data_IF_668806197384
#
_entry.id   IF_668806197384
#
_cell.length_a   1.000
_cell.length_b   1.000
_cell.length_c   1.000
_cell.angle_alpha   90.00
_cell.angle_beta   90.00
_cell.angle_gamma   90.00
#
_symmetry.space_group_name_H-M   'P 1'
#
loop_
_entity.id
_entity.type
_entity.pdbx_description
1 polymer ?
#
# COMPACT_ATOMS: atom_id res chain seq x y z
N UNK A 1 22.53 7.35 -27.33
CA UNK A 1 21.65 7.49 -27.40
C UNK A 1 21.21 6.01 -27.64
N UNK A 2 21.45 5.28 -28.58
CA UNK A 2 21.02 3.42 -28.70
C UNK A 2 21.23 2.91 -27.38
N UNK A 3 22.07 3.15 -26.49
CA UNK A 3 22.00 2.47 -25.17
C UNK A 3 21.31 2.93 -24.47
N UNK A 4 20.84 4.78 -23.87
CA UNK A 4 19.87 4.97 -23.30
C UNK A 4 18.25 4.35 -23.42
N UNK A 5 17.81 4.26 -24.61
CA UNK A 5 16.53 3.94 -25.27
C UNK A 5 16.65 2.31 -25.02
N UNK A 6 17.64 1.78 -25.46
CA UNK A 6 18.09 0.29 -24.84
C UNK A 6 17.41 -0.09 -23.64
N UNK A 7 18.22 0.76 -22.63
CA UNK A 7 17.78 0.96 -21.19
C UNK A 7 16.65 0.85 -20.89
N UNK A 8 15.30 2.14 -21.28
CA UNK A 8 14.35 2.40 -20.68
C UNK A 8 13.55 1.53 -21.25
N UNK A 9 13.54 0.75 -22.47
CA UNK A 9 12.83 0.00 -22.91
C UNK A 9 12.85 -1.52 -21.97
N UNK A 10 14.04 -1.32 -21.92
CA UNK A 10 14.40 -3.11 -21.10
C UNK A 10 13.36 -2.67 -19.62
N UNK A 11 13.80 -1.27 -19.14
CA UNK A 11 13.10 -1.47 -17.81
C UNK A 11 11.88 -1.14 -17.89
N UNK A 12 10.85 -0.98 -19.06
CA UNK A 12 9.62 -0.91 -19.41
C UNK A 12 9.09 -2.42 -19.58
N UNK A 13 10.20 -3.28 -19.76
CA UNK A 13 9.24 -4.54 -20.74
C UNK A 13 9.66 -5.20 -19.48
N UNK A 14 10.78 -5.35 -18.33
CA UNK A 14 10.61 -5.87 -17.66
C UNK A 14 9.95 -5.56 -16.13
N UNK A 15 9.23 -4.37 -16.21
CA UNK A 15 8.20 -4.21 -15.18
C UNK A 15 6.69 -4.07 -15.80
N UNK A 16 6.68 -4.86 -16.90
CA UNK A 16 5.57 -5.25 -17.89
C UNK A 16 5.19 -6.66 -17.24
N UNK A 17 6.63 -7.23 -17.36
CA UNK A 17 6.21 -8.92 -17.37
C UNK A 17 6.23 -8.96 -15.94
N UNK A 18 6.79 -8.37 -14.98
CA UNK A 18 6.68 -8.28 -13.55
C UNK A 18 4.77 -7.97 -13.18
N UNK A 19 4.08 -7.37 -13.69
CA UNK A 19 2.47 -6.75 -13.69
C UNK A 19 1.81 -7.89 -14.23
N UNK A 20 2.15 -8.46 -15.47
CA UNK A 20 1.47 -9.90 -16.04
C UNK A 20 1.27 -10.83 -15.47
N UNK A 21 2.18 -10.95 -14.49
CA UNK A 21 1.96 -12.63 -14.07
C UNK A 21 1.42 -12.70 -12.52
N UNK A 22 -0.11 -12.73 -12.80
CA UNK A 22 -0.98 -12.26 -12.11
C UNK A 22 -1.01 -13.58 -11.02
N UNK A 23 -0.19 -14.53 -10.72
CA UNK A 23 -0.40 -15.69 -10.19
C UNK A 23 0.45 -15.95 -8.79
N UNK A 24 1.64 -14.85 -9.01
CA UNK A 24 2.34 -14.62 -7.81
C UNK A 24 2.10 -13.53 -7.02
N UNK A 25 0.95 -12.91 -6.74
CA UNK A 25 1.07 -11.88 -5.82
C UNK A 25 1.51 -12.39 -4.24
N UNK A 26 1.04 -13.59 -3.47
CA UNK A 26 1.38 -14.65 -2.65
C UNK A 26 2.96 -14.80 -2.72
N UNK A 27 3.59 -15.12 -3.40
CA UNK A 27 5.11 -15.05 -3.58
C UNK A 27 6.01 -13.27 -3.67
N UNK A 28 5.42 -12.15 -4.06
CA UNK A 28 5.77 -11.66 -4.45
C UNK A 28 5.39 -10.53 -2.95
N UNK A 29 4.36 -10.93 -1.87
CA UNK A 29 3.94 -11.11 -0.73
C UNK A 29 5.27 -11.66 0.23
N UNK A 30 5.15 -12.38 -0.05
CA UNK A 30 6.59 -13.25 1.22
C UNK A 30 7.64 -12.67 0.42
N UNK A 31 8.23 -12.31 -0.16
CA UNK A 31 9.24 -11.71 -1.25
C UNK A 31 9.26 -10.26 -0.53
N UNK A 32 8.22 -9.52 -0.65
CA UNK A 32 8.24 -8.01 0.06
C UNK A 32 8.54 -8.32 1.52
N UNK A 33 8.21 -8.68 2.09
CA UNK A 33 8.00 -9.29 3.61
C UNK A 33 9.90 -9.40 4.04
N UNK A 34 10.25 -9.86 3.07
CA UNK A 34 12.14 -10.19 3.53
C UNK A 34 12.32 -8.96 3.28
N UNK A 35 12.13 -7.73 2.13
CA UNK A 35 12.75 -6.71 2.21
C UNK A 35 12.58 -5.65 2.87
N UNK A 36 11.78 -5.68 4.23
CA UNK A 36 11.69 -4.51 5.07
C UNK A 36 10.91 -3.74 5.01
N UNK A 37 9.95 -4.19 3.85
CA UNK A 37 8.32 -3.15 3.74
C UNK A 37 7.42 -4.14 4.66
N UNK A 38 7.41 -4.67 5.54
CA UNK A 38 6.71 -5.28 6.49
C UNK A 38 5.76 -4.35 7.26
N UNK A 39 6.37 -3.55 7.83
CA UNK A 39 5.50 -2.64 8.18
C UNK A 39 4.59 -1.56 7.87
N UNK A 40 4.86 -1.15 6.11
CA UNK A 40 3.96 -0.78 5.33
C UNK A 40 2.86 -1.59 5.16
N UNK A 41 3.36 -3.06 4.69
CA UNK A 41 2.45 -4.04 4.06
C UNK A 41 1.59 -4.22 5.55
N UNK A 42 1.85 -4.27 6.87
CA UNK A 42 0.60 -4.88 8.22
C UNK A 42 -0.02 -3.60 8.15
N UNK A 43 0.39 -1.84 7.67
CA UNK A 43 -0.46 -1.28 8.27
C UNK A 43 -1.53 -1.10 7.32
N UNK A 44 -1.45 -0.86 5.70
CA UNK A 44 -1.92 -1.35 4.90
C UNK A 44 -3.65 -2.83 5.03
N UNK A 45 -2.65 -4.09 5.06
CA UNK A 45 -3.85 -4.69 5.60
C UNK A 45 -4.42 -4.90 6.57
N UNK A 46 -4.23 -4.14 8.17
CA UNK A 46 -5.18 -3.73 9.47
C UNK A 46 -5.87 -2.54 8.83
N UNK A 47 -5.26 -1.25 8.34
CA UNK A 47 -6.94 -0.39 7.38
C UNK A 47 -7.54 -1.36 6.66
N UNK A 48 -7.10 -2.01 5.35
CA UNK A 48 -8.17 -2.53 4.60
C UNK A 48 -9.38 -3.35 5.63
N UNK A 49 -9.16 -3.85 6.95
CA UNK A 49 -9.35 -4.85 7.84
C UNK A 49 -10.47 -3.90 8.62
N UNK A 50 -9.59 -3.07 9.00
CA UNK A 50 -10.54 -1.99 10.16
C UNK A 50 -11.90 -1.51 9.66
N UNK A 51 -11.36 -1.06 7.73
CA UNK A 51 -12.31 -0.29 7.61
C UNK A 51 -13.92 -1.19 6.87
N UNK A 52 -13.36 -2.21 6.84
CA UNK A 52 -14.42 -3.04 6.20
C UNK A 52 -14.98 -3.87 7.63
N UNK A 53 -14.37 -3.97 8.19
CA UNK A 53 -15.09 -4.04 9.52
C UNK A 53 -15.51 -2.91 10.10
N UNK A 54 -15.42 -2.14 10.23
CA UNK A 54 -16.22 -0.81 10.56
C UNK A 54 -17.58 -0.36 10.02
N UNK A 55 -17.83 -0.66 8.63
CA UNK A 55 -18.26 -0.61 7.47
C UNK A 55 -19.59 -1.48 7.81
N UNK A 56 -19.56 -3.05 7.99
CA UNK A 56 -20.37 -3.63 8.42
C UNK A 56 -20.72 -3.69 9.94
N UNK A 57 -19.88 -2.95 10.96
CA UNK A 57 -20.20 -2.86 12.37
C UNK A 57 -21.15 -1.09 11.95
N UNK A 58 -21.34 -0.36 10.94
CA UNK A 58 -22.06 0.85 10.74
C UNK A 58 -23.14 0.47 10.15
N UNK A 59 -23.77 -1.11 9.58
CA UNK A 59 -24.53 -1.35 8.86
C UNK A 59 -25.75 -2.01 10.20
N UNK A 60 -24.92 -2.23 11.79
CA UNK A 60 -25.92 -2.59 12.90
C UNK A 60 -25.70 -3.94 12.85
N UNK A 61 -24.31 -4.78 12.43
CA UNK A 61 -24.18 -6.26 12.08
C UNK A 61 -23.18 -6.12 13.80
N UNK A 62 -23.51 -7.08 14.50
CA UNK A 62 -22.08 -7.52 15.74
C UNK A 62 -21.33 -7.98 15.32
N UNK A 63 -20.19 -7.38 16.64
CA UNK A 63 -19.09 -7.63 15.83
C UNK A 63 -18.46 -8.90 15.43
N UNK A 64 -19.09 -10.00 16.24
CA UNK A 64 -19.12 -12.19 15.29
C UNK A 64 -19.54 -12.04 13.73
N UNK A 65 -20.89 -11.33 13.99
CA UNK A 65 -21.40 -11.42 12.72
C UNK A 65 -20.53 -10.43 11.49
N UNK A 66 -19.92 -9.33 11.33
CA UNK A 66 -19.24 -8.54 11.08
C UNK A 66 -18.13 -9.52 10.89
N UNK A 67 -17.68 -10.09 11.61
CA UNK A 67 -16.17 -11.14 11.60
C UNK A 67 -16.65 -12.56 10.33
N UNK A 68 -17.67 -12.92 10.98
CA UNK A 68 -18.60 -14.39 9.97
C UNK A 68 -18.47 -13.68 8.58
N UNK A 69 -18.75 -12.46 8.29
CA UNK A 69 -18.98 -12.05 6.92
C UNK A 69 -17.60 -11.75 6.02
N UNK A 70 -16.61 -11.13 7.12
CA UNK A 70 -14.89 -10.61 6.31
C UNK A 70 -14.37 -12.45 6.33
N UNK A 71 -15.00 -13.60 6.94
CA UNK A 71 -14.50 -14.76 6.44
C UNK A 71 -14.70 -15.11 5.32
N UNK A 72 -15.59 -14.77 4.70
CA UNK A 72 -16.12 -15.22 3.36
C UNK A 72 -16.03 -14.46 2.61
N UNK A 73 -14.84 -13.56 2.47
CA UNK A 73 -14.35 -12.70 1.79
C UNK A 73 -13.58 -13.30 0.89
N UNK A 74 -13.42 -13.93 -0.49
CA UNK A 74 -13.08 -14.85 -1.48
C UNK A 74 -11.91 -13.97 -1.96
N UNK A 75 -12.10 -12.04 -1.85
CA UNK A 75 -11.32 -11.15 -2.91
C UNK A 75 -10.08 -11.00 -2.44
N UNK A 76 -9.63 -11.36 -0.95
CA UNK A 76 -8.61 -10.75 -0.27
C UNK A 76 -8.48 -12.07 0.91
N UNK A 77 -7.82 -12.68 0.31
CA UNK A 77 -7.56 -13.49 1.34
C UNK A 77 -6.61 -13.56 2.77
N UNK A 78 -5.97 -12.35 2.94
CA UNK A 78 -5.21 -11.94 4.25
C UNK A 78 -6.33 -11.24 4.96
N UNK A 79 -7.70 -10.85 4.31
CA UNK A 79 -9.05 -9.93 5.36
C UNK A 79 -9.43 -11.48 5.80
N UNK A 80 -9.68 -13.04 4.76
CA UNK A 80 -10.40 -13.62 5.36
C UNK A 80 -9.43 -14.57 6.61
N UNK A 81 -8.58 -14.64 6.22
CA UNK A 81 -7.56 -15.53 7.46
C UNK A 81 -7.27 -14.60 8.54
N UNK A 82 -7.34 -13.20 8.58
CA UNK A 82 -7.01 -12.63 10.03
C UNK A 82 -8.49 -12.47 10.76
N UNK A 83 -9.49 -12.87 10.10
CA UNK A 83 -10.98 -12.76 10.44
C UNK A 83 -11.16 -14.32 10.82
N UNK A 84 -10.71 -15.11 10.13
CA UNK A 84 -11.07 -16.71 11.00
C UNK A 84 -10.38 -16.92 12.10
N UNK A 85 -8.91 -15.65 12.05
CA UNK A 85 -8.57 -16.15 13.58
C UNK A 85 -8.57 -15.14 14.63
N UNK A 86 -9.97 -14.05 14.83
CA UNK A 86 -10.56 -13.08 15.01
C UNK A 86 -11.53 -14.69 15.91
N UNK A 87 -11.98 -14.91 14.41
CA UNK A 87 -13.24 -16.14 15.38
C UNK A 87 -13.10 -17.46 16.57
N UNK A 88 -11.76 -17.74 15.60
CA UNK A 88 -10.95 -18.46 16.60
C UNK A 88 -11.05 -18.19 17.90
N UNK A 89 -9.81 -17.68 17.98
CA UNK A 89 -9.64 -16.80 19.36
C UNK A 89 -11.14 -16.35 20.26
N UNK A 90 -12.03 -15.66 19.65
CA UNK A 90 -13.07 -15.56 20.57
C UNK A 90 -13.95 -16.65 21.11
N UNK A 91 -13.82 -18.17 19.76
CA UNK A 91 -14.67 -19.47 20.42
C UNK A 91 -13.48 -20.07 21.08
N UNK A 92 -12.26 -19.96 21.44
CA UNK A 92 -11.68 -20.28 22.57
C UNK A 92 -11.32 -19.33 24.01
N UNK A 93 -12.18 -18.46 23.82
CA UNK A 93 -12.68 -17.99 25.21
C UNK A 93 -11.31 -16.74 25.64
N UNK A 94 -10.67 -16.48 24.43
CA UNK A 94 -9.51 -15.49 24.31
C UNK A 94 -10.18 -14.04 24.68
N UNK A 95 -9.83 -13.73 25.48
CA UNK A 95 -9.91 -11.91 25.70
C UNK A 95 -10.02 -11.42 24.61
N UNK A 96 -10.72 -10.19 24.39
CA UNK A 96 -10.47 -9.25 22.97
C UNK A 96 -8.73 -8.72 23.06
N UNK A 97 -8.12 -7.76 24.15
CA UNK A 97 -7.02 -7.99 24.23
C UNK A 97 -6.09 -8.37 23.54
N UNK A 98 -5.88 -9.84 24.08
CA UNK A 98 -5.22 -10.90 23.53
C UNK A 98 -5.58 -11.14 22.03
N UNK A 99 -6.61 -10.98 21.54
CA UNK A 99 -6.84 -11.58 20.28
C UNK A 99 -6.51 -10.90 19.46
N UNK A 100 -6.73 -9.43 19.48
CA UNK A 100 -5.87 -8.18 18.69
C UNK A 100 -4.44 -8.39 18.37
N UNK A 101 -3.97 -8.60 19.97
CA UNK A 101 -2.08 -8.90 20.09
C UNK A 101 -1.71 -9.94 18.75
N UNK A 102 -1.75 -9.73 17.58
CA UNK A 102 -1.80 -10.25 16.39
C UNK A 102 -0.74 -9.77 15.88
N UNK A 103 0.39 -10.63 15.41
CA UNK A 103 1.27 -10.64 14.94
C UNK A 103 1.72 -9.82 13.36
N UNK A 104 0.22 -10.19 12.86
CA UNK A 104 -0.05 -9.53 11.23
C UNK A 104 -0.77 -8.33 11.23
N UNK A 105 -0.74 -7.46 12.49
CA UNK A 105 -1.63 -6.52 12.40
C UNK A 105 -0.25 -5.38 13.05
N UNK A 106 -0.70 -3.92 12.49
CA UNK A 106 -0.35 -2.91 13.15
C UNK A 106 -0.06 -2.60 14.24
N UNK A 107 0.66 -2.09 15.28
CA UNK A 107 0.54 -1.74 16.49
C UNK A 107 -0.31 -0.77 16.40
N UNK A 108 -0.21 0.38 15.99
CA UNK A 108 -1.38 1.25 16.27
C UNK A 108 -2.55 1.01 16.35
N UNK A 109 -3.18 0.07 15.33
CA UNK A 109 -4.39 -0.56 15.16
C UNK A 109 -4.57 -1.64 16.56
N UNK A 110 -4.03 -2.25 16.74
CA UNK A 110 -3.42 -2.98 18.00
C UNK A 110 -4.55 -2.03 19.32
N UNK A 111 -3.56 -1.05 19.41
CA UNK A 111 -3.28 -0.11 20.83
C UNK A 111 -4.88 0.72 20.33
N UNK A 112 -5.47 1.12 19.38
CA UNK A 112 -6.41 2.24 19.56
C UNK A 112 -7.82 0.92 19.18
N UNK A 113 -7.97 -0.16 18.83
CA UNK A 113 -8.63 -1.18 19.02
C UNK A 113 -9.03 -1.67 20.35
N UNK A 114 -7.92 -2.05 21.19
CA UNK A 114 -8.14 -1.68 22.65
C UNK A 114 -8.49 -0.74 23.63
N UNK A 115 -8.38 0.39 23.13
CA UNK A 115 -8.91 1.03 23.37
C UNK A 115 -10.43 1.56 23.53
N UNK A 116 -10.32 1.52 22.35
CA UNK A 116 -12.42 1.70 21.76
C UNK A 116 -13.26 0.42 22.48
N UNK A 117 -12.17 -0.49 22.84
CA UNK A 117 -13.58 -1.59 23.20
C UNK A 117 -13.64 -2.12 24.61
N UNK A 118 -12.69 -0.84 25.50
CA UNK A 118 -12.57 -0.95 26.70
C UNK A 118 -13.70 0.23 26.80
N UNK A 119 -13.68 1.32 26.50
CA UNK A 119 -14.61 2.31 26.03
C UNK A 119 -16.01 2.21 25.90
N UNK A 120 -16.20 0.81 25.37
CA UNK A 120 -17.37 0.95 24.87
C UNK A 120 -17.54 1.44 23.41
N UNK A 121 -16.45 1.92 22.77
CA UNK A 121 -16.13 2.60 21.62
C UNK A 121 -16.32 2.18 20.03
N UNK A 122 -15.80 0.60 20.40
CA UNK A 122 -14.81 0.27 19.25
C UNK A 122 -15.11 0.81 18.09
N UNK A 123 -16.75 0.67 17.36
CA UNK A 123 -16.71 1.34 15.78
C UNK A 123 -15.67 3.08 15.44
N UNK A 124 -15.96 3.91 16.84
CA UNK A 124 -15.50 5.41 16.52
C UNK A 124 -13.90 5.32 16.39
N UNK A 125 -13.28 4.17 17.28
CA UNK A 125 -11.89 3.57 17.40
C UNK A 125 -11.40 2.96 16.00
N UNK A 126 -12.31 2.67 15.56
CA UNK A 126 -11.88 2.14 14.28
C UNK A 126 -12.30 2.99 13.17
N UNK A 127 -12.73 3.86 13.13
CA UNK A 127 -12.34 5.43 12.35
C UNK A 127 -11.74 6.06 12.44
N UNK A 128 -11.43 6.63 13.82
CA UNK A 128 -10.34 7.27 14.16
C UNK A 128 -8.58 6.31 13.80
N UNK A 129 -8.70 4.81 13.65
CA UNK A 129 -7.26 4.47 13.11
C UNK A 129 -7.46 4.75 11.52
N UNK A 130 -8.41 4.62 10.90
CA UNK A 130 -8.39 4.68 9.38
C UNK A 130 -8.48 5.96 9.05
N UNK A 131 -8.42 6.82 9.52
CA UNK A 131 -8.06 8.61 9.45
C UNK A 131 -7.25 8.58 9.60
N UNK A 132 -6.53 7.95 10.58
CA UNK A 132 -4.59 8.18 10.94
C UNK A 132 -3.76 7.32 9.21
N UNK A 133 -4.53 6.34 9.21
CA UNK A 133 -3.71 5.87 8.02
C UNK A 133 -4.20 6.51 6.66
N UNK A 134 -5.27 7.13 6.78
CA UNK A 134 -5.42 7.64 5.18
C UNK A 134 -4.66 9.05 5.08
N UNK A 135 -4.31 9.70 6.46
CA UNK A 135 -3.68 10.82 6.47
C UNK A 135 -2.46 10.49 5.96
N UNK A 136 -1.80 9.22 6.31
CA UNK A 136 -0.69 8.74 6.03
C UNK A 136 -0.17 8.14 4.41
N UNK A 137 -1.17 7.80 3.99
CA UNK A 137 -1.47 8.01 2.65
C UNK A 137 -1.10 8.30 2.07
N UNK A 138 -2.05 9.66 2.24
CA UNK A 138 -2.13 10.69 1.42
C UNK A 138 -0.30 11.71 1.42
N UNK A 139 0.31 11.95 2.64
CA UNK A 139 1.10 12.05 2.75
C UNK A 139 2.53 11.60 2.08
N UNK A 140 2.39 9.97 1.71
CA UNK A 140 2.81 8.89 1.08
C UNK A 140 2.91 9.67 -0.51
N UNK A 141 1.93 9.74 -0.90
CA UNK A 141 1.52 9.84 -2.00
C UNK A 141 1.94 11.46 -2.78
N UNK A 142 1.82 12.07 -1.68
CA UNK A 142 2.10 13.69 -1.99
C UNK A 142 4.15 13.59 -2.26
N UNK A 143 4.79 13.10 -1.51
CA UNK A 143 5.84 13.08 -1.34
C UNK A 143 6.20 12.30 -3.18
N UNK A 144 5.48 11.02 -3.16
CA UNK A 144 5.93 10.31 -4.84
C UNK A 144 5.55 11.79 -5.75
N UNK A 145 4.25 12.16 -5.53
CA UNK A 145 4.19 12.75 -6.42
C UNK A 145 5.04 13.93 -6.54
N UNK A 146 5.44 14.89 -5.44
CA UNK A 146 7.01 15.66 -5.58
C UNK A 146 8.06 15.08 -6.74
N UNK A 147 8.52 13.67 -5.89
CA UNK A 147 9.42 12.96 -6.51
C UNK A 147 10.01 12.82 -8.19
N UNK A 148 8.32 12.40 -8.63
CA UNK A 148 8.33 12.15 -9.58
C UNK A 148 8.15 13.48 -10.65
N UNK A 149 7.74 15.05 -10.30
CA UNK A 149 7.54 16.16 -10.55
C UNK A 149 9.29 16.76 -10.51
N UNK A 150 10.47 16.32 -9.85
CA UNK A 150 11.53 16.68 -10.01
C UNK A 150 12.17 16.18 -11.23
N UNK A 151 11.79 14.60 -11.22
CA UNK A 151 12.40 13.44 -12.27
C UNK A 151 11.53 14.05 -13.58
N UNK A 152 10.57 14.22 -13.64
CA UNK A 152 9.88 15.02 -15.13
C UNK A 152 10.97 16.41 -15.58
N UNK A 153 10.87 17.62 -14.47
CA UNK A 153 11.22 18.59 -15.13
C UNK A 153 12.82 18.09 -15.30
N UNK A 154 13.77 17.40 -14.76
CA UNK A 154 14.98 16.86 -15.07
C UNK A 154 15.02 16.23 -16.40
N UNK A 155 14.35 15.66 -16.83
CA UNK A 155 13.91 15.11 -18.28
C UNK A 155 13.67 16.09 -19.17
N UNK A 156 12.98 17.30 -18.96
CA UNK A 156 12.68 18.13 -19.89
C UNK A 156 13.69 18.77 -20.23
N UNK A 157 14.73 18.95 -18.93
CA UNK A 157 15.81 19.91 -19.09
C UNK A 157 17.15 19.20 -20.05
N UNK A 158 16.70 18.23 -20.04
CA UNK A 158 17.99 17.27 -20.87
C UNK A 158 17.51 17.08 -22.42
N UNK A 159 16.30 17.49 -22.85
CA UNK A 159 15.18 17.71 -23.75
C UNK A 159 16.07 18.88 -24.23
N UNK A 160 15.96 20.07 -23.62
CA UNK A 160 15.92 21.15 -23.85
C UNK A 160 17.78 21.09 -24.44
N UNK A 161 18.42 20.65 -23.71
CA UNK A 161 19.80 20.83 -23.85
C UNK A 161 20.55 20.11 -24.93
N UNK A 162 19.40 19.21 -25.56
CA UNK A 162 20.27 18.43 -26.78
C UNK A 162 19.05 19.24 -28.14
N UNK A 163 18.12 19.52 -27.91
CA UNK A 163 17.46 20.42 -28.96
C UNK A 163 18.64 22.19 -29.26
N UNK A 164 18.69 22.44 -28.44
CA UNK A 164 20.22 23.86 -28.19
C UNK A 164 21.26 22.98 -28.72
N UNK A 165 21.88 22.11 -28.58
CA UNK A 165 22.92 21.63 -29.29
C UNK A 165 22.49 21.38 -30.81
N UNK A 166 21.87 20.59 -31.16
CA UNK A 166 21.32 20.48 -32.79
C UNK A 166 21.12 21.55 -33.19
N UNK A 167 20.16 22.63 -32.80
CA UNK A 167 20.35 24.06 -33.46
C UNK A 167 21.62 24.46 -33.75
N UNK A 168 22.80 24.59 -32.64
CA UNK A 168 24.12 25.14 -33.03
C UNK A 168 25.14 24.05 -33.74
N UNK A 169 25.10 22.87 -33.67
CA UNK A 169 25.59 22.92 -34.96
C UNK A 169 26.16 22.64 -36.80
N UNK A 170 24.63 23.06 -36.99
CA UNK A 170 25.28 23.52 -38.54
C UNK A 170 25.64 25.34 -38.51
N UNK A 171 25.58 25.97 -37.18
CA UNK A 171 26.32 27.14 -37.13
C UNK A 171 27.80 27.14 -36.90
N UNK A 172 28.03 26.04 -36.22
CA UNK A 172 29.97 25.98 -36.10
C UNK A 172 30.54 25.97 -37.59
N UNK A 173 29.86 24.90 -38.30
CA UNK A 173 30.00 24.05 -39.76
C UNK A 173 30.12 25.52 -40.86
N UNK A 174 29.48 26.85 -40.64
CA UNK A 174 29.65 27.91 -41.50
C UNK A 174 30.44 28.89 -40.91
N UNK A 175 31.41 28.46 -39.62
CA UNK A 175 32.26 29.12 -39.26
C UNK A 175 33.84 28.92 -39.63
N UNK A 176 33.94 27.76 -40.43
CA UNK A 176 34.57 27.32 -40.73
C UNK A 176 35.04 27.22 -42.46
N UNK A 177 34.20 27.79 -43.19
CA UNK A 177 34.50 28.47 -44.11
C UNK A 177 35.00 29.70 -44.61
#
# INVERSE_FOLDING_TARGET
ICYLILGITLFVGITYLILKKKNKVLNLWLFLHRFGLDKTNKRYVSYIFARYWQELLKRGLSTKQALEVLVKFQSKPEISFLASQFIQSFSSGKDFKKTVENYYLDSRFIIISQMGYEVNSFPQALNEYCGLVEKWIDNKLHQVSVLVQIFAYGFIGIIVIMVYQAMMMPLSLLETI
#
